data_IF_365731863046
#
_entry.id   IF_365731863046
#
_cell.length_a   1.000
_cell.length_b   1.000
_cell.length_c   1.000
_cell.angle_alpha   90.00
_cell.angle_beta   90.00
_cell.angle_gamma   90.00
#
_symmetry.space_group_name_H-M   'P 1'
#
loop_
_entity.id
_entity.type
_entity.pdbx_description
1 polymer ?
#
# COMPACT_ATOMS: atom_id res chain seq x y z
N UNK A 1 -15.42 -14.31 -5.72
CA UNK A 1 -14.54 -14.58 -7.14
C UNK A 1 -14.02 -12.89 -7.57
N UNK A 2 -14.95 -11.73 -7.36
CA UNK A 2 -14.56 -10.44 -7.67
C UNK A 2 -13.13 -10.23 -7.17
N UNK A 3 -12.56 -10.19 -5.97
CA UNK A 3 -11.41 -9.99 -5.29
C UNK A 3 -10.37 -10.68 -5.90
N UNK A 4 -10.74 -12.00 -6.08
CA UNK A 4 -9.74 -12.61 -6.56
C UNK A 4 -9.53 -12.84 -7.98
N UNK A 5 -10.63 -12.33 -8.77
CA UNK A 5 -10.48 -12.13 -10.25
C UNK A 5 -9.39 -10.69 -10.44
N UNK A 6 -9.81 -9.59 -9.34
CA UNK A 6 -8.56 -8.08 -9.54
C UNK A 6 -7.62 -8.27 -9.15
N UNK A 7 -7.08 -9.53 -7.96
CA UNK A 7 -6.30 -10.12 -7.29
C UNK A 7 -5.01 -10.66 -9.11
N UNK A 8 -5.70 -10.99 -9.43
CA UNK A 8 -5.00 -12.24 -10.51
C UNK A 8 -4.51 -10.98 -11.98
N UNK A 9 -5.49 -9.95 -12.00
CA UNK A 9 -5.39 -9.30 -12.96
C UNK A 9 -3.70 -8.22 -12.45
N UNK A 10 -3.71 -7.78 -11.03
CA UNK A 10 -2.86 -7.12 -10.61
C UNK A 10 -1.42 -8.08 -10.30
N UNK A 11 -1.68 -9.26 -10.47
CA UNK A 11 0.39 -10.01 -10.09
C UNK A 11 0.74 -9.34 -11.21
N UNK A 12 0.30 -9.73 -12.67
CA UNK A 12 0.60 -9.07 -14.10
C UNK A 12 1.20 -7.63 -13.86
N UNK A 13 -0.02 -7.07 -13.58
CA UNK A 13 0.87 -5.25 -13.43
C UNK A 13 1.67 -5.08 -12.68
N UNK A 14 1.84 -5.39 -11.42
CA UNK A 14 3.06 -5.58 -10.72
C UNK A 14 4.41 -5.98 -11.10
N UNK A 15 4.01 -7.08 -12.30
CA UNK A 15 5.44 -7.65 -12.67
C UNK A 15 5.81 -6.91 -13.27
N UNK A 16 5.50 -5.54 -13.28
CA UNK A 16 5.94 -4.77 -15.24
C UNK A 16 6.40 -3.46 -14.59
N UNK A 17 5.63 -3.31 -13.42
CA UNK A 17 5.92 -1.72 -12.34
C UNK A 17 7.15 -1.88 -11.76
N UNK A 18 8.10 -0.24 -12.04
CA UNK A 18 9.01 -0.53 -11.31
C UNK A 18 8.97 0.86 -10.24
N UNK A 19 7.66 0.99 -9.93
CA UNK A 19 7.50 1.94 -8.55
C UNK A 19 7.18 1.14 -7.80
N UNK A 20 7.35 1.39 -6.19
CA UNK A 20 7.25 0.11 -5.19
C UNK A 20 5.55 0.84 -5.36
N UNK A 21 5.12 -0.40 -5.41
CA UNK A 21 3.38 -0.80 -4.96
C UNK A 21 3.10 -1.96 -4.09
N UNK A 22 1.70 -2.16 -3.59
CA UNK A 22 1.08 -2.84 -3.05
C UNK A 22 -0.58 -2.71 -3.11
N UNK A 23 -1.16 -4.03 -2.79
CA UNK A 23 -2.72 -3.48 -2.88
C UNK A 23 -3.54 -4.48 -1.54
N UNK A 24 -4.08 -3.86 -1.32
CA UNK A 24 -4.71 -4.69 0.39
C UNK A 24 -5.84 -4.45 0.60
N UNK A 25 -6.63 -5.13 1.45
CA UNK A 25 -8.07 -4.95 1.77
C UNK A 25 -8.38 -4.00 2.12
N UNK A 26 -9.64 -3.43 2.46
CA UNK A 26 -10.04 -2.35 3.81
C UNK A 26 -9.44 -2.97 5.50
N UNK A 27 -9.35 -3.72 5.42
CA UNK A 27 -8.65 -3.85 6.92
C UNK A 27 -7.24 -3.56 7.27
N UNK A 28 -6.69 -3.66 6.08
CA UNK A 28 -5.41 -3.03 6.18
C UNK A 28 -4.46 -4.31 5.49
N UNK A 29 -4.73 -5.13 5.90
CA UNK A 29 -4.10 -6.49 5.45
C UNK A 29 -3.70 -6.31 3.78
N UNK A 30 -2.38 -6.62 3.25
CA UNK A 30 -1.59 -6.88 2.08
C UNK A 30 -1.74 -7.84 1.23
N UNK A 31 -2.63 -8.28 0.32
CA UNK A 31 -2.90 -9.58 -0.81
C UNK A 31 -1.55 -9.63 -1.87
N UNK A 32 -0.94 -8.82 -2.08
CA UNK A 32 0.39 -8.44 -2.91
C UNK A 32 0.65 -7.07 -2.96
N UNK A 33 2.81 -7.59 -3.16
CA UNK A 33 2.86 -6.24 -3.70
C UNK A 33 4.17 -6.87 -4.56
N UNK A 34 4.88 -5.45 -5.48
CA UNK A 34 6.15 -5.79 -6.21
C UNK A 34 7.48 -6.05 -5.41
N UNK A 35 8.46 -6.50 -6.49
CA UNK A 35 9.70 -6.44 -5.54
C UNK A 35 10.11 -5.76 -5.34
N UNK A 36 10.12 -4.17 -5.75
CA UNK A 36 10.43 -2.64 -5.24
C UNK A 36 9.80 -2.04 -3.62
N UNK A 37 8.49 -2.42 -3.89
CA UNK A 37 8.05 -2.45 -2.58
C UNK A 37 8.90 -3.45 -1.04
N UNK A 38 9.04 -4.68 -1.59
CA UNK A 38 9.33 -5.52 -1.07
C UNK A 38 11.01 -5.51 -0.63
N UNK A 39 11.72 -4.89 -1.34
CA UNK A 39 13.01 -3.84 -1.16
C UNK A 39 13.09 -2.81 -0.22
N UNK A 40 11.86 -1.87 -0.36
CA UNK A 40 11.91 -0.93 0.44
C UNK A 40 11.37 -0.99 1.74
N UNK A 41 10.67 -1.89 1.83
CA UNK A 41 10.31 -2.10 3.34
C UNK A 41 11.66 -3.29 4.43
N UNK A 42 12.39 -3.44 3.35
CA UNK A 42 13.07 -4.75 3.79
C UNK A 42 12.79 -5.86 4.48
N UNK A 43 11.53 -6.64 3.18
CA UNK A 43 11.35 -7.95 3.39
C UNK A 43 11.31 -8.80 2.46
N UNK A 44 10.90 -9.90 2.54
CA UNK A 44 11.13 -11.01 1.43
C UNK A 44 9.62 -10.69 0.32
N UNK A 45 9.13 -11.13 -0.47
CA UNK A 45 8.33 -10.45 -1.75
C UNK A 45 7.42 -11.57 -1.12
N UNK A 46 7.50 -12.73 -0.91
CA UNK A 46 6.27 -13.51 -0.35
C UNK A 46 6.17 -12.87 0.66
N UNK A 47 6.40 -12.59 1.64
CA UNK A 47 5.63 -11.71 2.81
C UNK A 47 4.59 -10.22 2.32
N UNK A 48 4.63 -10.20 1.16
CA UNK A 48 3.43 -9.21 0.80
C UNK A 48 2.53 -9.65 0.32
N UNK A 49 2.52 -11.16 0.13
CA UNK A 49 1.38 -12.30 -0.17
C UNK A 49 0.05 -12.19 0.86
N UNK A 50 -0.53 -12.57 0.62
CA UNK A 50 -1.68 -13.46 1.41
C UNK A 50 -2.29 -12.85 2.90
N UNK A 51 -2.06 -11.36 2.64
CA UNK A 51 -2.35 -10.90 3.81
C UNK A 51 -1.41 -11.16 5.69
N UNK A 52 0.07 -11.61 5.15
CA UNK A 52 0.92 -11.72 6.40
C UNK A 52 1.15 -10.61 6.47
N UNK A 53 1.25 -9.46 6.39
CA UNK A 53 1.50 -8.33 6.50
C UNK A 53 0.30 -6.98 6.32
N UNK A 54 0.11 -6.13 7.29
CA UNK A 54 -0.49 -5.30 6.93
C UNK A 54 -0.32 -4.05 7.03
N UNK A 55 -0.53 -2.68 6.59
CA UNK A 55 -0.26 -1.47 6.59
C UNK A 55 0.45 -0.84 7.70
N UNK A 56 -0.41 -1.55 9.19
CA UNK A 56 0.14 -0.81 10.39
C UNK A 56 1.46 -1.24 11.17
N UNK A 57 1.76 -2.53 10.13
CA UNK A 57 3.13 -3.00 10.43
C UNK A 57 4.52 -1.93 9.76
N UNK A 58 4.26 -1.31 8.14
CA UNK A 58 4.72 -0.83 7.55
C UNK A 58 4.85 0.38 7.26
N UNK A 59 3.21 1.63 7.85
CA UNK A 59 3.36 2.74 8.16
C UNK A 59 3.69 2.85 9.43
N UNK A 60 4.68 4.48 9.71
CA UNK A 60 4.78 4.89 11.22
C UNK A 60 3.30 5.10 11.66
N UNK A 61 3.05 5.56 13.02
CA UNK A 61 1.90 6.04 13.50
C UNK A 61 1.42 6.73 13.12
N UNK A 62 2.00 7.83 12.96
CA UNK A 62 0.93 9.39 12.21
C UNK A 62 1.15 9.03 10.77
N UNK A 63 1.22 8.41 9.84
CA UNK A 63 1.05 7.72 8.60
C UNK A 63 0.47 6.88 8.09
N UNK A 64 -0.41 5.89 9.00
CA UNK A 64 -1.25 5.54 9.14
C UNK A 64 -2.61 5.98 9.79
N UNK A 65 -2.66 6.81 11.20
CA UNK A 65 -3.60 7.87 11.06
C UNK A 65 -4.46 8.62 10.23
N UNK A 66 -2.93 9.07 9.30
CA UNK A 66 -3.50 10.13 8.05
C UNK A 66 -4.33 9.36 6.88
N UNK A 67 -3.75 8.08 6.74
CA UNK A 67 -4.01 7.29 5.87
C UNK A 67 -5.25 6.74 6.30
N UNK A 68 -6.02 6.51 6.62
CA UNK A 68 -7.16 5.91 7.63
C UNK A 68 -8.03 7.46 7.62
N UNK A 69 -7.14 8.62 7.65
CA UNK A 69 -8.55 9.75 7.96
C UNK A 69 -8.60 9.94 6.36
N UNK A 70 -7.75 9.85 5.51
CA UNK A 70 -8.13 10.59 4.07
C UNK A 70 -8.62 9.41 3.78
N UNK A 71 -8.54 8.11 3.74
CA UNK A 71 -9.88 6.96 3.41
C UNK A 71 -11.08 7.08 3.61
N UNK A 72 -11.21 7.83 4.71
CA UNK A 72 -12.44 7.56 5.46
C UNK A 72 -13.23 9.06 4.91
N UNK A 73 -12.52 9.96 4.11
CA UNK A 73 -12.95 10.51 2.86
C UNK A 73 -13.52 10.33 1.59
N UNK A 74 -13.00 9.67 0.88
CA UNK A 74 -13.05 8.64 -0.48
C UNK A 74 -13.85 7.43 -0.56
N UNK A 75 -14.14 6.56 0.78
CA UNK A 75 -14.02 5.25 0.51
C UNK A 75 -15.69 5.01 0.17
N UNK A 76 -16.81 6.38 0.18
CA UNK A 76 -17.93 6.45 0.12
C UNK A 76 -18.19 7.12 -0.26
N UNK A 77 -17.47 8.36 -0.96
CA UNK A 77 -17.85 9.05 -2.52
C UNK A 77 -17.29 8.50 -3.28
N UNK A 78 -18.70 8.18 -4.54
CA UNK A 78 -17.90 7.65 -5.96
C UNK A 78 -17.64 8.30 -7.19
N UNK A 79 -17.59 9.84 -6.46
CA UNK A 79 -16.70 10.67 -7.24
C UNK A 79 -15.17 10.62 -7.50
N UNK A 80 -14.50 10.69 -6.40
CA UNK A 80 -12.99 10.30 -5.83
C UNK A 80 -13.31 8.85 -5.43
N UNK A 81 -11.75 8.03 -6.25
CA UNK A 81 -11.44 6.63 -5.95
C UNK A 81 -9.94 6.82 -6.06
N UNK A 82 -9.62 8.30 -6.18
CA UNK A 82 -7.94 8.20 -5.53
C UNK A 82 -7.41 9.23 -4.82
N UNK A 83 -6.18 9.28 -4.06
CA UNK A 83 -6.11 10.20 -3.12
C UNK A 83 -4.32 10.07 -3.28
N UNK A 84 -3.89 11.19 -3.39
CA UNK A 84 -2.40 11.85 -2.96
C UNK A 84 -1.82 12.25 -1.89
N UNK A 85 -0.57 11.98 -0.96
CA UNK A 85 -0.54 12.43 0.30
C UNK A 85 0.60 12.21 0.63
N UNK A 86 1.51 12.26 1.63
CA UNK A 86 2.73 12.06 2.19
C UNK A 86 2.57 10.95 3.13
N UNK A 87 3.17 9.59 2.90
CA UNK A 87 3.52 9.15 3.95
C UNK A 87 4.67 8.43 4.84
N UNK A 88 4.79 7.93 5.50
CA UNK A 88 7.14 7.64 6.19
C UNK A 88 6.54 5.53 6.83
N UNK A 89 7.43 5.43 5.60
CA UNK A 89 7.19 3.80 5.58
C UNK A 89 8.38 3.29 7.18
N UNK A 90 8.02 2.32 7.63
CA UNK A 90 9.05 1.93 8.24
C UNK A 90 9.25 -0.10 7.66
N UNK A 91 10.19 -0.63 8.58
CA UNK A 91 10.21 -2.17 8.69
C UNK A 91 8.97 -2.29 9.53
N UNK A 92 8.46 -3.92 9.02
CA UNK A 92 7.58 -4.25 9.75
C UNK A 92 8.57 -5.23 10.70
N UNK A 93 9.56 -5.38 11.23
CA UNK A 93 10.27 -6.33 12.45
C UNK A 93 11.04 -4.64 13.15
N UNK A 94 10.36 -4.89 14.37
CA UNK A 94 10.47 -3.69 14.86
C UNK A 94 11.81 -3.73 15.94
N UNK A 95 12.78 -5.00 15.27
CA UNK A 95 14.06 -5.08 16.13
C UNK A 95 15.29 -4.24 14.97
N UNK A 96 14.68 -4.31 13.90
CA UNK A 96 15.56 -3.91 12.60
C UNK A 96 16.14 -2.46 12.91
N UNK A 97 17.35 -2.60 12.53
CA UNK A 97 17.62 -0.79 12.59
C UNK A 97 17.89 0.19 11.46
N UNK A 98 16.42 -0.47 10.46
CA UNK A 98 16.52 0.42 8.94
C UNK A 98 15.95 1.78 9.55
N UNK A 99 16.46 2.74 8.85
CA UNK A 99 16.09 4.26 8.98
C UNK A 99 14.31 4.30 8.02
N UNK A 100 13.65 4.85 8.70
CA UNK A 100 12.01 5.43 8.35
C UNK A 100 11.94 5.98 6.89
N UNK A 101 11.40 5.27 5.79
CA UNK A 101 11.49 5.86 4.43
C UNK A 101 10.24 7.06 3.93
N UNK A 102 10.59 8.37 3.66
CA UNK A 102 9.59 9.25 3.93
C UNK A 102 9.33 8.89 2.20
N UNK A 103 7.93 8.82 1.84
CA UNK A 103 7.32 8.83 0.13
C UNK A 103 6.63 9.95 0.45
N UNK A 104 6.13 9.99 -1.35
CA UNK A 104 4.88 10.50 -1.65
C UNK A 104 4.04 9.23 -1.95
N UNK A 105 2.92 9.41 -1.17
CA UNK A 105 1.82 8.11 -1.21
C UNK A 105 0.72 8.03 -1.89
N UNK A 106 0.70 7.49 -3.01
CA UNK A 106 -1.27 7.53 -3.87
C UNK A 106 -1.42 6.47 -3.35
N UNK A 107 -3.08 6.08 -3.03
CA UNK A 107 -3.74 5.22 -3.62
C UNK A 107 -4.90 5.08 -4.27
N UNK A 108 -5.33 4.39 -4.71
CA UNK A 108 -6.64 4.41 -5.38
C UNK A 108 -7.96 3.07 -4.94
N UNK A 109 -9.06 3.18 -4.39
CA UNK A 109 -9.98 2.64 -3.99
C UNK A 109 -10.71 2.06 -5.49
N UNK A 110 -10.55 0.43 -5.62
CA UNK A 110 -11.65 -0.31 -6.22
C UNK A 110 -12.46 -0.75 -5.62
N UNK A 111 -13.86 -0.62 -6.43
CA UNK A 111 -15.24 -0.54 -5.98
C UNK A 111 -15.68 -1.60 -5.96
N UNK A 112 -16.55 -2.66 -5.57
CA UNK A 112 -17.49 -4.03 -6.20
C UNK A 112 -18.14 -3.28 -6.97
N UNK A 113 -19.36 -3.97 -7.23
CA UNK A 113 -20.57 -3.94 -7.96
C UNK A 113 -21.59 -3.56 -7.44
N UNK A 114 -21.44 -3.37 -6.09
CA UNK A 114 -22.58 -2.92 -4.95
C UNK A 114 -21.76 -1.63 -4.54
N UNK A 115 -20.81 -1.34 -4.99
CA UNK A 115 -20.34 0.09 -4.89
C UNK A 115 -19.11 -0.01 -3.57
N UNK A 116 -18.80 -1.15 -2.75
CA UNK A 116 -18.32 -0.70 -1.55
C UNK A 116 -16.78 -0.89 -2.34
N UNK A 117 -15.72 -0.27 -1.33
CA UNK A 117 -14.34 -0.05 -1.64
C UNK A 117 -13.93 -2.02 -1.28
N UNK A 118 -13.40 -2.42 -1.74
CA UNK A 118 -12.88 -3.91 -2.03
C UNK A 118 -11.43 -4.11 -2.30
N UNK A 119 -10.75 -3.08 -2.60
CA UNK A 119 -9.60 -3.65 -2.88
C UNK A 119 -9.12 -2.16 -2.77
N UNK A 120 -7.37 -1.75 -2.65
CA UNK A 120 -6.96 -0.63 -2.37
C UNK A 120 -5.86 -0.66 -2.92
N UNK A 121 -5.20 0.15 -3.76
CA UNK A 121 -3.75 -0.18 -4.70
C UNK A 121 -3.36 1.07 -4.41
N UNK A 122 -1.69 0.82 -3.65
CA UNK A 122 -0.99 1.80 -3.68
C UNK A 122 0.13 1.89 -3.93
N UNK A 123 0.22 2.96 -4.71
CA UNK A 123 2.08 3.26 -5.04
C UNK A 123 3.00 4.50 -3.97
N UNK A 124 4.17 3.88 -3.40
CA UNK A 124 5.11 4.41 -2.68
C UNK A 124 6.19 5.07 -3.44
N UNK A 125 6.61 6.44 -3.90
CA UNK A 125 7.58 7.09 -4.55
C UNK A 125 8.26 7.36 -2.89
N UNK A 126 9.94 6.56 -2.82
CA UNK A 126 10.73 7.57 -2.16
C UNK A 126 10.66 8.70 -2.34
N UNK A 127 10.70 9.62 -1.61
CA UNK A 127 11.79 10.90 -1.67
C UNK A 127 13.12 10.34 -1.89
N UNK A 128 13.90 11.07 -2.36
CA UNK A 128 15.28 10.40 -2.62
C UNK A 128 16.00 11.12 -1.03
N UNK A 129 16.36 10.48 -0.21
CA UNK A 129 17.54 11.03 0.81
C UNK A 129 18.49 12.11 0.48
N UNK A 130 17.72 13.68 1.65
CA UNK A 130 18.97 14.76 1.53
C UNK A 130 20.24 14.08 1.76
N UNK A 131 20.98 14.18 0.52
CA UNK A 131 22.68 13.63 0.79
C UNK A 131 23.03 15.24 1.36
N UNK A 132 23.37 14.60 2.63
CA UNK A 132 23.84 15.36 3.79
C UNK A 132 25.42 15.23 3.99
#
# INVERSE_FOLDING_TARGET
>A
MWFEKQLMEYDRVFASMAVPACCWRRTGEIFRGNAEMAELIHVPVENLRDGKISLHEILTEESLVRYWEEFGTIAFDPAHDTLLTACTLKSPDDEATHPVVRCCFSFMIRRDDHKLPTLIVGNFLPNDPIES
#
